data_IF_069956671992
#
_entry.id   IF_069956671992
#
_cell.length_a   1.000
_cell.length_b   1.000
_cell.length_c   1.000
_cell.angle_alpha   90.00
_cell.angle_beta   90.00
_cell.angle_gamma   90.00
#
_symmetry.space_group_name_H-M   'P 1'
#
loop_
_entity.id
_entity.type
_entity.pdbx_description
1 polymer ?
#
# COMPACT_ATOMS: atom_id res chain seq x y z
N UNK A 1 5.39 3.19 -34.83
CA UNK A 1 5.14 4.43 -33.78
C UNK A 1 4.54 3.52 -32.35
N UNK A 2 3.67 2.35 -32.51
CA UNK A 2 3.04 1.74 -31.07
C UNK A 2 3.71 1.09 -30.45
N UNK A 3 4.84 0.31 -30.83
CA UNK A 3 6.20 -0.08 -30.47
C UNK A 3 6.46 0.61 -29.99
N UNK A 4 7.40 1.79 -30.36
CA UNK A 4 8.16 3.01 -29.22
C UNK A 4 7.33 3.44 -28.14
N UNK A 5 5.98 3.36 -27.92
CA UNK A 5 5.49 3.63 -26.76
C UNK A 5 5.24 2.72 -25.86
N UNK A 6 5.24 1.51 -25.89
CA UNK A 6 5.54 0.25 -24.95
C UNK A 6 6.85 0.57 -24.49
N UNK A 7 7.95 0.57 -25.12
CA UNK A 7 9.17 0.45 -24.30
C UNK A 7 9.35 1.89 -23.61
N UNK A 8 8.57 2.64 -23.77
CA UNK A 8 8.89 4.10 -22.36
C UNK A 8 8.14 3.30 -21.21
N UNK A 9 8.06 2.45 -20.73
CA UNK A 9 7.63 1.89 -19.33
C UNK A 9 8.46 0.48 -18.97
N UNK A 10 9.50 0.71 -19.25
CA UNK A 10 10.57 -0.75 -19.13
C UNK A 10 10.81 -0.65 -17.21
N UNK A 11 9.37 -0.93 -16.46
CA UNK A 11 9.27 -0.99 -15.37
C UNK A 11 9.83 -2.71 -14.58
N UNK A 12 10.53 -2.66 -14.08
CA UNK A 12 10.60 -4.17 -13.68
C UNK A 12 10.10 -4.15 -12.27
N UNK A 13 8.92 -5.07 -12.74
CA UNK A 13 8.38 -5.96 -12.56
C UNK A 13 8.40 -6.92 -11.24
N UNK A 14 9.45 -7.26 -11.25
CA UNK A 14 10.53 -8.37 -10.17
C UNK A 14 10.80 -8.00 -8.90
N UNK A 15 11.35 -6.83 -9.46
CA UNK A 15 11.85 -5.93 -7.99
C UNK A 15 11.00 -4.84 -7.66
N UNK A 16 9.82 -4.61 -8.45
CA UNK A 16 8.46 -4.03 -7.57
C UNK A 16 7.96 -5.14 -6.78
N UNK A 17 7.63 -6.14 -7.47
CA UNK A 17 6.91 -7.67 -6.36
C UNK A 17 7.48 -7.45 -4.80
N UNK A 18 9.44 -7.59 -4.54
CA UNK A 18 9.73 -7.77 -3.86
C UNK A 18 9.35 -6.68 -2.44
N UNK A 19 9.07 -5.41 -3.01
CA UNK A 19 8.76 -4.02 -2.10
C UNK A 19 7.60 -3.96 -1.37
N UNK A 20 6.52 -4.66 -2.14
CA UNK A 20 5.25 -4.76 -1.68
C UNK A 20 5.44 -5.79 -0.96
N UNK A 21 4.19 -5.15 0.64
CA UNK A 21 3.40 -6.11 1.61
C UNK A 21 2.64 -6.98 1.40
N UNK A 22 2.61 -8.24 2.04
CA UNK A 22 1.97 -9.31 1.63
C UNK A 22 0.21 -8.83 1.66
N UNK A 23 0.11 -7.67 2.23
CA UNK A 23 -1.72 -7.83 2.27
C UNK A 23 -2.19 -6.88 0.65
N UNK A 24 -1.22 -6.25 0.18
CA UNK A 24 -1.41 -5.96 -1.15
C UNK A 24 -0.92 -6.07 -2.23
N UNK A 25 0.17 -7.86 -2.31
CA UNK A 25 -0.02 -8.56 -3.50
C UNK A 25 -1.25 -8.84 -4.63
N UNK A 26 -2.31 -8.68 -4.09
CA UNK A 26 -3.04 -9.18 -4.69
C UNK A 26 -3.70 -7.89 -5.57
N UNK A 27 -3.76 -7.03 -4.92
CA UNK A 27 -3.98 -5.35 -6.06
C UNK A 27 -2.80 -5.10 -6.62
N UNK A 28 -1.74 -5.79 -6.30
CA UNK A 28 -0.58 -5.78 -7.64
C UNK A 28 -0.48 -6.65 -8.62
N UNK A 29 -0.92 -7.82 -8.15
CA UNK A 29 -1.23 -8.57 -9.51
C UNK A 29 -2.58 -8.17 -10.26
N UNK A 30 -3.12 -7.48 -10.06
CA UNK A 30 -4.54 -6.94 -10.53
C UNK A 30 -3.63 -6.35 -11.11
N UNK A 31 -3.33 -5.47 -11.32
CA UNK A 31 -2.72 -4.24 -11.44
C UNK A 31 -1.73 -4.39 -12.64
N UNK A 32 -1.24 -5.74 -12.61
CA UNK A 32 0.03 -6.02 -13.41
C UNK A 32 -0.79 -6.92 -14.67
N UNK A 33 -1.95 -7.62 -14.35
CA UNK A 33 -2.66 -8.27 -15.29
C UNK A 33 -3.31 -7.54 -16.20
N UNK A 34 -4.27 -6.50 -15.96
CA UNK A 34 -3.96 -5.14 -16.85
C UNK A 34 -3.57 -4.61 -17.39
N UNK A 35 -2.25 -4.46 -16.76
CA UNK A 35 -1.26 -3.91 -17.94
C UNK A 35 -1.23 -4.67 -18.91
N UNK A 36 -0.17 -6.06 -18.82
CA UNK A 36 -0.24 -7.17 -19.51
C UNK A 36 -1.72 -7.26 -20.57
N UNK A 37 -2.58 -7.38 -20.46
CA UNK A 37 -3.90 -7.35 -21.35
C UNK A 37 -3.66 -5.93 -22.28
N UNK A 38 -3.73 -4.95 -21.60
CA UNK A 38 -3.41 -3.82 -22.96
C UNK A 38 -2.24 -3.93 -23.37
N UNK A 39 -0.78 -4.38 -23.21
CA UNK A 39 -0.39 -4.35 -23.80
C UNK A 39 -0.30 -5.03 -24.88
N UNK A 40 -0.21 -6.49 -24.28
CA UNK A 40 -1.05 -7.75 -25.57
C UNK A 40 -1.83 -7.08 -26.70
N UNK A 41 -3.40 -6.21 -25.75
CA UNK A 41 -3.99 -5.69 -27.09
C UNK A 41 -3.72 -4.84 -27.84
N UNK A 42 -2.69 -3.51 -27.66
CA UNK A 42 -1.99 -2.83 -28.18
C UNK A 42 -1.25 -3.78 -29.08
N UNK A 43 -0.43 -4.62 -29.08
CA UNK A 43 0.51 -5.36 -29.77
C UNK A 43 0.01 -5.66 -31.00
N UNK A 44 -1.15 -6.27 -30.48
CA UNK A 44 -2.17 -6.92 -31.95
C UNK A 44 -2.63 -6.28 -32.98
N UNK A 45 -2.78 -5.14 -32.60
CA UNK A 45 -3.61 -3.64 -33.28
C UNK A 45 -2.55 -3.72 -34.35
N UNK A 46 -2.72 -3.29 -35.54
CA UNK A 46 -1.66 -3.11 -36.67
C UNK A 46 -1.49 -1.21 -36.45
N UNK A 47 -0.26 -0.47 -37.12
CA UNK A 47 -0.07 0.52 -36.24
C UNK A 47 -0.42 1.63 -37.31
N UNK A 48 -1.11 1.16 -38.20
CA UNK A 48 -2.29 1.95 -39.45
C UNK A 48 -3.03 0.93 -39.93
N UNK A 49 -4.05 2.26 -40.71
CA UNK A 49 -5.12 1.23 -40.97
C UNK A 49 -5.36 -0.18 -41.75
N UNK A 50 -5.98 -0.95 -41.87
CA UNK A 50 -5.28 -2.06 -43.38
C UNK A 50 -5.96 -0.86 -44.81
N UNK A 51 -4.85 -0.85 -45.55
CA UNK A 51 -4.76 -0.12 -46.87
C UNK A 51 -6.10 -1.22 -47.56
N UNK A 52 -7.31 -0.54 -47.93
CA UNK A 52 -8.37 -0.97 -48.36
C UNK A 52 -8.00 -1.13 -50.33
N UNK A 53 -8.04 -2.56 -50.53
CA UNK A 53 -8.10 -2.19 -52.16
C UNK A 53 -8.95 -2.02 -52.71
N UNK A 54 -8.90 -0.19 -53.32
CA UNK A 54 -10.19 0.40 -54.22
C UNK A 54 -9.91 -0.16 -55.74
N UNK A 55 -9.07 -0.72 -55.91
CA UNK A 55 -8.63 -1.20 -57.67
C UNK A 55 -9.16 -2.36 -57.79
N UNK A 56 -9.81 -3.26 -56.89
CA UNK A 56 -10.63 -4.49 -56.73
C UNK A 56 -11.79 -4.11 -57.08
N UNK A 57 -12.38 -2.83 -56.25
CA UNK A 57 -13.86 -2.43 -56.41
C UNK A 57 -14.43 -1.74 -57.42
N UNK A 58 -13.55 -0.44 -58.02
CA UNK A 58 -13.39 0.01 -59.55
C UNK A 58 -13.80 -0.63 -60.91
N UNK A 59 -13.36 -2.22 -60.52
CA UNK A 59 -13.87 -2.92 -61.73
C UNK A 59 -15.34 -4.12 -61.14
N UNK A 60 -15.76 -3.58 -60.11
CA UNK A 60 -17.33 -4.37 -60.03
C UNK A 60 -18.78 -3.38 -59.24
N UNK A 61 -18.31 -1.74 -59.09
CA UNK A 61 -19.12 -1.11 -58.57
C UNK A 61 -18.56 -0.05 -59.49
N UNK A 62 -19.37 1.74 -59.57
CA UNK A 62 -19.52 2.79 -60.36
C UNK A 62 -17.90 3.58 -59.31
N UNK A 63 -16.96 3.79 -60.50
CA UNK A 63 -16.07 4.32 -60.15
C UNK A 63 -16.39 5.34 -59.43
N UNK A 64 -17.21 6.69 -59.73
CA UNK A 64 -17.92 7.85 -59.19
C UNK A 64 -17.63 7.66 -57.71
N UNK A 65 -18.81 6.53 -57.63
CA UNK A 65 -19.00 5.86 -55.85
C UNK A 65 -17.47 5.53 -55.18
N UNK A 66 -17.03 4.77 -55.62
CA UNK A 66 -15.36 4.22 -55.12
C UNK A 66 -14.43 5.87 -54.88
N UNK A 67 -14.51 6.14 -55.83
CA UNK A 67 -13.47 7.69 -55.68
C UNK A 67 -13.99 8.16 -54.45
N UNK A 68 -15.08 8.99 -54.22
CA UNK A 68 -15.88 9.46 -52.86
C UNK A 68 -15.81 8.53 -51.83
N UNK A 69 -15.51 7.74 -51.64
CA UNK A 69 -15.21 6.67 -50.70
C UNK A 69 -13.83 7.03 -50.37
N UNK A 70 -12.86 6.63 -51.48
CA UNK A 70 -11.60 6.81 -51.02
C UNK A 70 -10.87 7.96 -50.87
N UNK A 71 -11.70 9.51 -51.18
CA UNK A 71 -11.22 10.96 -50.28
C UNK A 71 -11.69 10.75 -49.20
N UNK A 72 -12.70 9.99 -48.48
CA UNK A 72 -13.73 10.58 -47.20
C UNK A 72 -12.91 9.17 -46.24
N UNK A 73 -12.61 8.19 -46.71
CA UNK A 73 -11.46 7.19 -45.77
C UNK A 73 -10.58 7.73 -45.66
N UNK A 74 -9.69 8.57 -46.58
CA UNK A 74 -8.38 9.06 -46.69
C UNK A 74 -8.35 10.24 -45.78
N UNK A 75 -9.26 11.28 -45.77
CA UNK A 75 -9.66 12.46 -45.16
C UNK A 75 -9.97 12.07 -43.44
N UNK A 76 -10.59 10.98 -43.19
CA UNK A 76 -10.85 10.51 -41.80
C UNK A 76 -9.98 10.36 -40.90
N UNK A 77 -9.17 11.30 -40.47
CA UNK A 77 -8.07 11.02 -39.05
C UNK A 77 -8.88 10.88 -37.82
N UNK A 78 -8.63 10.04 -37.38
CA UNK A 78 -9.27 9.43 -35.67
C UNK A 78 -8.26 10.27 -34.78
N UNK A 79 -9.03 11.18 -34.17
CA UNK A 79 -8.39 11.62 -33.06
C UNK A 79 -7.63 10.85 -32.17
N UNK A 80 -6.47 11.24 -31.25
CA UNK A 80 -5.49 10.76 -30.38
C UNK A 80 -7.19 10.66 -29.11
N UNK A 81 -7.13 9.76 -27.92
CA UNK A 81 -7.75 10.01 -26.85
C UNK A 81 -7.64 11.35 -26.36
N UNK A 82 -8.20 12.08 -25.49
CA UNK A 82 -7.79 13.46 -24.55
C UNK A 82 -7.32 12.67 -23.50
N UNK A 83 -5.82 12.53 -22.50
CA UNK A 83 -5.89 12.76 -21.16
C UNK A 83 -6.54 12.91 -20.48
N UNK A 84 -6.88 12.55 -19.65
CA UNK A 84 -8.02 13.11 -18.32
C UNK A 84 -7.25 12.67 -17.30
N UNK A 85 -6.67 11.78 -16.80
CA UNK A 85 -6.42 11.04 -15.82
C UNK A 85 -5.06 11.54 -15.40
N UNK A 86 -3.64 12.32 -16.00
CA UNK A 86 -2.65 12.68 -15.09
C UNK A 86 -2.57 13.16 -14.69
N UNK A 87 -3.24 14.16 -14.48
CA UNK A 87 -3.26 15.35 -13.34
C UNK A 87 -3.93 14.67 -11.93
N UNK A 88 -4.73 13.71 -11.90
CA UNK A 88 -5.11 12.55 -11.13
C UNK A 88 -4.43 11.90 -10.13
N UNK A 89 -3.01 11.18 -10.91
CA UNK A 89 -2.33 10.39 -10.24
C UNK A 89 -1.41 10.94 -10.85
N UNK A 90 -0.92 12.77 -10.20
CA UNK A 90 0.12 13.25 -10.39
C UNK A 90 -0.45 13.53 -8.88
N UNK A 91 -1.26 14.17 -8.40
CA UNK A 91 -2.15 14.51 -7.05
C UNK A 91 -1.97 13.62 -6.01
N UNK A 92 -2.12 12.29 -6.52
CA UNK A 92 -1.80 10.77 -5.57
C UNK A 92 -0.70 10.18 -5.24
N UNK A 93 0.36 10.74 -6.28
CA UNK A 93 1.71 10.82 -5.71
C UNK A 93 2.49 11.28 -5.11
N UNK A 94 1.52 12.63 -5.08
CA UNK A 94 2.00 13.73 -4.14
C UNK A 94 1.69 13.71 -2.58
N UNK A 95 0.87 12.59 -2.55
CA UNK A 95 0.10 12.74 -1.36
C UNK A 95 0.96 11.59 -0.76
N UNK A 96 1.19 10.05 -1.14
CA UNK A 96 1.60 9.51 -1.00
C UNK A 96 3.51 9.53 -0.49
N UNK A 97 3.93 10.41 -1.58
CA UNK A 97 5.27 10.63 -0.56
C UNK A 97 5.59 11.17 0.50
N UNK A 98 4.21 12.49 0.62
CA UNK A 98 4.45 13.02 2.23
C UNK A 98 4.08 12.37 2.91
N UNK A 99 3.10 10.81 2.98
CA UNK A 99 2.45 10.00 3.43
C UNK A 99 4.09 9.03 3.96
N UNK A 100 4.72 8.95 3.14
CA UNK A 100 6.17 7.97 2.79
C UNK A 100 7.27 9.08 3.74
N UNK A 101 7.38 9.99 3.85
CA UNK A 101 7.94 11.10 4.15
C UNK A 101 7.82 10.89 6.00
N UNK A 102 6.62 10.57 6.12
CA UNK A 102 6.09 10.73 7.50
C UNK A 102 6.30 9.40 8.26
N UNK A 103 5.92 8.40 7.46
CA UNK A 103 6.45 7.14 7.96
C UNK A 103 7.93 6.64 8.13
N UNK A 104 8.42 7.50 7.40
CA UNK A 104 9.82 7.49 7.51
C UNK A 104 10.88 8.00 8.40
N UNK A 105 9.94 9.08 9.04
CA UNK A 105 10.41 9.90 10.31
C UNK A 105 10.08 8.72 11.59
N UNK A 106 8.58 8.24 11.38
CA UNK A 106 8.32 7.83 12.70
C UNK A 106 8.83 6.66 12.77
N UNK A 107 9.41 5.99 12.07
CA UNK A 107 10.28 4.76 12.10
C UNK A 107 11.76 5.34 12.41
N UNK A 108 12.31 6.25 11.85
CA UNK A 108 13.31 6.78 12.43
C UNK A 108 13.54 6.77 14.18
N UNK A 109 12.53 7.74 14.86
CA UNK A 109 12.23 7.65 16.08
C UNK A 109 12.25 6.77 16.72
N UNK A 110 11.04 5.58 16.15
CA UNK A 110 11.28 3.84 17.03
C UNK A 110 12.58 3.52 17.19
N UNK A 111 13.41 3.28 16.12
CA UNK A 111 14.75 2.76 15.38
C UNK A 111 14.94 3.32 17.06
N UNK A 112 15.30 4.84 17.61
CA UNK A 112 16.19 5.55 18.55
C UNK A 112 15.35 4.66 19.67
N UNK A 113 14.06 4.95 19.82
CA UNK A 113 13.68 4.26 21.00
C UNK A 113 14.19 2.77 21.58
N UNK A 114 13.72 1.92 20.08
CA UNK A 114 14.62 0.35 20.76
C UNK A 114 15.67 0.30 20.78
N UNK A 115 16.75 1.17 19.81
CA UNK A 115 18.38 1.68 20.79
C UNK A 115 18.43 1.25 21.93
N UNK A 116 17.75 2.38 22.57
CA UNK A 116 18.07 3.18 24.27
C UNK A 116 17.41 1.78 24.99
N UNK A 117 16.23 1.29 24.65
CA UNK A 117 16.04 0.09 25.76
C UNK A 117 17.18 -1.25 25.11
N UNK A 118 17.49 -1.34 24.02
CA UNK A 118 18.19 -2.51 23.72
C UNK A 118 19.89 -2.05 24.50
N UNK A 119 20.41 -0.86 24.76
CA UNK A 119 21.25 -0.40 25.62
C UNK A 119 20.86 -0.44 27.01
N UNK A 120 19.94 -0.09 27.91
CA UNK A 120 19.19 -0.35 28.88
C UNK A 120 19.41 -1.88 29.42
N UNK A 121 18.94 -3.02 28.30
CA UNK A 121 19.08 -4.38 28.56
C UNK A 121 20.54 -4.83 28.51
N UNK A 122 21.23 -4.29 27.67
CA UNK A 122 23.02 -4.67 27.78
C UNK A 122 23.21 -4.04 29.06
N UNK A 123 22.92 -3.28 29.06
CA UNK A 123 23.74 -2.57 30.43
C UNK A 123 23.23 -3.24 31.79
N UNK A 124 22.33 -4.01 31.96
CA UNK A 124 21.68 -4.84 32.61
C UNK A 124 22.61 -5.61 33.36
N UNK A 125 22.42 -5.87 34.48
CA UNK A 125 23.18 -7.51 35.52
C UNK A 125 22.48 -8.45 34.21
N UNK A 126 23.54 -9.95 34.25
CA UNK A 126 22.19 -11.22 34.14
C UNK A 126 21.19 -11.33 35.45
N UNK A 127 20.07 -11.70 34.54
CA UNK A 127 18.98 -12.14 35.87
C UNK A 127 19.24 -12.93 36.79
N UNK A 128 20.26 -14.09 36.71
CA UNK A 128 20.39 -14.82 37.37
C UNK A 128 21.78 -14.58 38.75
N UNK A 129 21.88 -13.20 38.34
CA UNK A 129 22.74 -12.86 39.80
C UNK A 129 22.21 -11.57 40.19
N UNK A 130 21.12 -11.28 39.81
CA UNK A 130 20.05 -9.91 40.45
C UNK A 130 19.63 -10.13 41.21
N UNK A 131 19.48 -9.50 42.65
CA UNK A 131 18.66 -9.59 43.73
C UNK A 131 17.15 -9.00 43.29
N UNK A 132 16.42 -9.37 44.38
CA UNK A 132 14.88 -8.81 43.84
C UNK A 132 14.94 -7.41 44.17
N UNK A 133 15.67 -6.30 45.26
CA UNK A 133 15.18 -5.26 45.07
C UNK A 133 16.32 -4.97 43.96
N UNK A 134 16.82 -5.26 43.24
CA UNK A 134 17.77 -4.52 42.00
C UNK A 134 16.95 -5.11 41.06
N UNK A 135 16.04 -6.02 40.55
CA UNK A 135 15.21 -6.32 40.05
C UNK A 135 13.75 -5.59 39.77
N UNK A 136 13.52 -4.93 41.17
CA UNK A 136 12.50 -4.29 41.24
C UNK A 136 13.00 -3.01 40.56
N UNK A 137 14.41 -2.40 41.36
CA UNK A 137 14.83 -1.31 40.30
C UNK A 137 14.79 -1.12 38.59
N UNK A 138 15.33 -2.44 38.17
CA UNK A 138 15.29 -2.16 36.70
C UNK A 138 14.00 -2.94 35.84
N UNK A 139 13.18 -3.11 36.25
CA UNK A 139 12.04 -3.98 35.93
C UNK A 139 10.51 -3.38 36.75
N UNK A 140 10.73 -2.59 36.73
CA UNK A 140 9.31 -1.88 38.05
C UNK A 140 8.28 -2.39 37.39
N UNK A 141 7.81 -3.19 36.00
CA UNK A 141 6.33 -3.68 35.75
C UNK A 141 6.70 -5.06 35.87
N UNK A 142 7.82 -5.67 36.32
CA UNK A 142 7.49 -6.82 37.18
C UNK A 142 6.84 -7.06 38.55
N UNK A 143 6.57 -5.84 39.37
CA UNK A 143 6.68 -5.31 40.06
C UNK A 143 5.64 -6.40 41.33
N UNK A 144 5.67 -7.35 42.36
CA UNK A 144 4.94 -8.42 42.73
C UNK A 144 4.89 -7.63 44.46
N UNK A 145 5.64 -6.74 44.51
CA UNK A 145 5.51 -5.57 45.46
C UNK A 145 4.41 -4.52 45.38
N UNK A 146 3.43 -4.85 46.14
CA UNK A 146 2.34 -3.88 46.42
C UNK A 146 2.87 -2.09 46.77
N UNK A 147 2.68 -0.85 45.76
CA UNK A 147 2.40 -0.09 46.19
C UNK A 147 2.22 0.80 47.05
N UNK A 148 3.26 1.23 48.27
CA UNK A 148 2.40 1.89 49.34
C UNK A 148 1.39 2.64 49.33
N UNK A 149 1.68 3.56 48.56
CA UNK A 149 0.65 4.66 48.03
C UNK A 149 -0.54 4.46 47.34
N UNK A 150 -0.79 3.14 46.82
CA UNK A 150 -1.62 2.65 45.95
C UNK A 150 -1.98 1.03 46.64
N UNK A 151 -2.74 0.68 47.47
CA UNK A 151 -2.70 -0.48 48.02
C UNK A 151 -4.02 -1.33 47.28
N UNK A 152 -3.05 -2.02 46.13
CA UNK A 152 -4.40 -2.80 45.39
C UNK A 152 -4.54 -4.28 46.33
N UNK A 153 -6.09 -4.79 46.01
CA UNK A 153 -6.07 -6.51 46.88
C UNK A 153 -5.64 -7.79 45.81
N UNK A 154 -5.11 -8.33 46.40
CA UNK A 154 -4.72 -9.66 45.73
C UNK A 154 -5.94 -10.15 44.77
N UNK A 155 -5.79 -10.39 43.67
CA UNK A 155 -4.85 -10.26 42.56
C UNK A 155 -3.40 -9.71 41.91
N UNK A 156 -4.09 -8.34 42.52
CA UNK A 156 -3.33 -6.80 42.42
C UNK A 156 -3.63 -6.58 40.69
N UNK A 157 -4.81 -6.91 40.33
CA UNK A 157 -5.31 -6.68 38.75
C UNK A 157 -6.58 -5.23 38.90
N UNK A 158 -6.84 -5.07 40.04
CA UNK A 158 -8.05 -3.44 40.43
C UNK A 158 -7.81 -2.96 41.94
N UNK A 159 -7.92 -1.73 41.99
CA UNK A 159 -7.59 -0.84 43.09
C UNK A 159 -8.81 -1.10 44.21
N UNK A 160 -8.48 -0.86 45.50
CA UNK A 160 -9.39 -0.52 46.31
C UNK A 160 -10.68 -0.31 46.14
N UNK A 161 -11.42 0.90 45.99
CA UNK A 161 -12.05 1.68 44.98
C UNK A 161 -12.77 0.80 44.08
N UNK A 162 -11.85 0.65 43.04
CA UNK A 162 -12.82 -0.79 42.15
C UNK A 162 -13.64 -1.80 42.53
N UNK A 163 -12.90 -2.43 43.42
CA UNK A 163 -13.15 -3.92 44.11
C UNK A 163 -14.34 -3.44 45.22
N UNK A 164 -14.08 -2.43 45.50
CA UNK A 164 -15.41 -2.09 46.15
C UNK A 164 -16.74 -1.73 45.85
N UNK A 165 -16.71 -1.48 44.24
CA UNK A 165 -17.68 -0.90 43.80
C UNK A 165 -18.19 -2.63 42.98
N UNK A 166 -17.58 -3.55 42.97
CA UNK A 166 -17.85 -4.85 41.93
C UNK A 166 -18.28 -5.02 43.59
N UNK A 167 -18.00 -5.61 44.64
CA UNK A 167 -19.10 -5.81 45.90
C UNK A 167 -20.47 -5.39 45.81
N UNK A 168 -20.29 -4.12 45.71
CA UNK A 168 -21.91 -3.23 46.27
C UNK A 168 -22.87 -3.52 45.20
N UNK A 169 -22.16 -3.81 43.89
CA UNK A 169 -22.74 -4.29 42.58
C UNK A 169 -23.49 -5.79 42.66
N UNK A 170 -22.39 -6.36 43.00
CA UNK A 170 -22.93 -7.95 43.33
C UNK A 170 -23.64 -8.21 44.59
N UNK A 171 -23.92 -7.23 45.66
CA UNK A 171 -24.74 -7.38 46.72
C UNK A 171 -26.26 -6.69 46.15
N UNK A 172 -25.89 -5.95 45.36
CA UNK A 172 -27.44 -5.68 44.68
C UNK A 172 -27.96 -6.28 44.02
N UNK A 173 -27.22 -7.18 43.23
CA UNK A 173 -27.26 -8.49 42.07
C UNK A 173 -28.43 -9.22 42.73
N UNK A 174 -28.30 -9.41 44.35
CA UNK A 174 -28.58 -10.59 45.02
C UNK A 174 -29.67 -10.17 45.88
N UNK A 175 -30.24 -8.88 45.58
CA UNK A 175 -31.82 -8.63 46.54
C UNK A 175 -32.72 -8.26 45.23
#
# INVERSE_FOLDING_TARGET
>A
MAARRITASSLDWAEFAKKIPQAQKPAFVALKNKQDNYVRQISALPEALPKIDFSSYKARVSAAMVDDFQKKYESLKIPYPKDTLTSSIESQAVEQKAEYEKFVAQSKTRIQGINEELAKWNAMMPIEEMNMEEALTYVPHLNLVVNPEKPTLWPHDKDYDEWRKMVENMEEEHH
#
